data_IF_843704664873
#
_entry.id   IF_843704664873
#
_cell.length_a   1.000
_cell.length_b   1.000
_cell.length_c   1.000
_cell.angle_alpha   90.00
_cell.angle_beta   90.00
_cell.angle_gamma   90.00
#
_symmetry.space_group_name_H-M   'P 1'
#
loop_
_entity.id
_entity.type
_entity.pdbx_description
1 polymer ?
#
# COMPACT_ATOMS: atom_id res chain seq x y z
N UNK A 1 27.78 13.46 8.69
CA UNK A 1 26.92 12.84 8.50
C UNK A 1 25.80 13.13 8.88
N UNK A 2 24.65 13.49 7.56
CA UNK A 2 23.58 13.70 7.98
C UNK A 2 22.90 12.06 8.38
N UNK A 3 22.40 11.80 9.77
CA UNK A 3 21.45 10.96 10.35
C UNK A 3 20.04 10.61 9.17
N UNK A 4 19.73 9.88 9.14
CA UNK A 4 18.61 9.39 8.18
C UNK A 4 16.99 9.38 9.12
N UNK A 5 16.73 10.85 9.38
CA UNK A 5 15.73 11.42 10.19
C UNK A 5 14.44 10.17 9.84
N UNK A 6 14.01 9.44 8.73
CA UNK A 6 12.81 9.24 8.35
C UNK A 6 12.43 7.28 8.97
N UNK A 7 11.24 7.53 9.77
CA UNK A 7 11.12 6.31 9.86
C UNK A 7 10.35 5.46 9.01
N UNK A 8 9.97 5.62 7.98
CA UNK A 8 9.61 4.55 6.81
C UNK A 8 9.69 5.23 5.83
N UNK A 9 9.91 3.85 4.86
CA UNK A 9 10.40 4.72 3.53
C UNK A 9 8.90 5.13 2.54
N UNK A 10 9.32 5.63 1.54
CA UNK A 10 8.45 6.59 0.71
C UNK A 10 8.18 5.62 -0.74
N UNK A 11 7.04 5.10 -1.17
CA UNK A 11 6.81 4.76 -2.02
C UNK A 11 5.80 5.41 -3.27
N UNK A 12 6.34 6.02 -4.38
CA UNK A 12 6.11 6.55 -5.37
C UNK A 12 4.40 5.37 -5.60
N UNK A 13 3.52 6.60 -5.77
CA UNK A 13 2.01 6.57 -6.61
C UNK A 13 1.99 6.58 -7.66
N UNK A 14 0.66 5.75 -8.03
CA UNK A 14 0.77 5.64 -9.49
C UNK A 14 -0.13 6.87 -9.80
N UNK A 15 -0.14 7.21 -11.05
CA UNK A 15 -0.71 9.13 -11.53
C UNK A 15 -2.35 8.99 -10.86
N UNK A 16 -3.05 7.94 -10.60
CA UNK A 16 -4.18 8.16 -10.53
C UNK A 16 -4.67 8.22 -9.08
N UNK A 17 -3.81 8.24 -8.14
CA UNK A 17 -4.63 8.57 -6.80
C UNK A 17 -4.36 10.07 -6.36
N UNK A 18 -5.03 10.26 -5.66
CA UNK A 18 -5.60 11.95 -5.24
C UNK A 18 -5.50 11.52 -3.32
N UNK A 19 -5.07 12.93 -2.67
CA UNK A 19 -5.99 13.20 -2.01
C UNK A 19 -6.83 14.34 -1.77
N UNK A 20 -7.73 13.86 -0.89
CA UNK A 20 -9.21 15.05 -0.86
C UNK A 20 -8.90 15.68 0.74
N UNK A 21 -8.49 16.71 0.70
CA UNK A 21 -8.14 17.84 1.69
C UNK A 21 -10.00 18.66 1.82
N UNK A 22 -10.22 18.67 2.72
CA UNK A 22 -11.24 19.51 2.92
C UNK A 22 -10.83 20.83 3.91
N UNK A 23 -10.72 21.88 3.55
CA UNK A 23 -11.36 23.32 3.83
C UNK A 23 -12.33 23.68 2.68
N UNK A 24 -13.01 24.44 3.38
CA UNK A 24 -13.89 25.59 2.38
C UNK A 24 -12.95 26.20 1.55
N UNK A 25 -12.96 26.15 -0.16
CA UNK A 25 -13.25 24.94 -1.00
C UNK A 25 -12.70 23.91 -1.02
N UNK A 26 -13.17 22.70 -0.99
CA UNK A 26 -12.49 21.09 -1.09
C UNK A 26 -11.34 21.20 -1.93
N UNK A 27 -10.15 20.97 -2.08
CA UNK A 27 -8.88 20.58 -2.55
C UNK A 27 -8.85 18.96 -2.88
N UNK A 28 -9.04 18.83 -4.26
CA UNK A 28 -8.11 17.28 -5.16
C UNK A 28 -7.15 17.72 -5.15
N UNK A 29 -5.82 16.96 -4.59
CA UNK A 29 -4.78 17.00 -4.97
C UNK A 29 -3.95 15.73 -5.55
N UNK A 30 -2.79 15.58 -6.62
CA UNK A 30 -2.47 14.27 -6.60
C UNK A 30 -1.11 13.80 -5.22
N UNK A 31 -1.07 12.80 -5.08
CA UNK A 31 -0.74 11.80 -4.35
C UNK A 31 0.92 11.75 -5.17
N UNK A 32 1.93 12.33 -4.55
CA UNK A 32 2.72 11.60 -5.29
C UNK A 32 4.00 10.63 -5.11
N UNK A 33 3.67 10.40 -3.39
CA UNK A 33 4.51 9.60 -2.35
C UNK A 33 3.79 9.24 -1.73
N UNK A 34 3.78 7.95 -0.67
CA UNK A 34 3.21 7.80 0.29
C UNK A 34 4.35 7.01 1.27
N UNK A 35 3.86 6.94 2.53
CA UNK A 35 4.56 6.05 3.64
C UNK A 35 2.82 5.78 4.47
N UNK A 36 3.73 5.05 5.42
CA UNK A 36 2.93 4.51 6.55
C UNK A 36 2.77 6.06 7.59
N UNK A 37 3.31 6.89 7.44
CA UNK A 37 3.59 7.75 8.53
C UNK A 37 3.27 9.18 7.77
N UNK A 38 3.11 8.99 6.76
CA UNK A 38 2.28 10.16 5.26
C UNK A 38 2.29 10.43 4.07
N UNK A 39 2.18 11.49 3.37
CA UNK A 39 2.02 11.35 2.05
C UNK A 39 2.78 12.65 1.43
N UNK A 40 3.55 12.56 0.51
CA UNK A 40 3.74 14.05 -0.16
C UNK A 40 2.86 14.14 -1.52
N UNK A 41 2.34 15.40 -1.28
CA UNK A 41 0.55 15.67 -2.87
C UNK A 41 1.79 17.18 -3.20
N UNK A 42 1.33 17.38 -4.71
CA UNK A 42 1.10 18.16 -5.42
C UNK A 42 -0.17 19.35 -4.84
N UNK A 43 0.94 20.19 -4.61
CA UNK A 43 -0.30 21.60 -4.49
C UNK A 43 0.54 22.65 -5.55
N UNK A 44 -0.61 23.07 -6.46
CA UNK A 44 -0.14 24.44 -7.49
C UNK A 44 0.14 25.98 -6.89
N UNK A 45 0.83 26.63 -7.22
CA UNK A 45 0.96 27.83 -6.88
C UNK A 45 0.09 28.45 -6.64
N UNK A 46 -0.95 28.60 -7.08
CA UNK A 46 -2.44 29.87 -6.85
C UNK A 46 -2.57 29.17 -6.15
N UNK A 47 -2.84 27.67 -5.44
CA UNK A 47 -3.51 27.67 -4.61
C UNK A 47 -2.73 28.05 -3.07
N UNK A 48 -3.13 29.09 -2.21
CA UNK A 48 -3.25 29.54 -1.04
C UNK A 48 -3.24 28.56 0.38
N UNK A 49 -2.36 28.45 0.95
CA UNK A 49 -2.50 27.60 2.18
C UNK A 49 -3.06 26.36 2.47
N UNK A 50 -2.63 25.60 1.96
CA UNK A 50 -3.17 24.31 3.11
C UNK A 50 -3.49 24.76 4.31
N UNK A 51 -4.38 24.95 4.80
CA UNK A 51 -4.56 25.20 6.28
C UNK A 51 -4.85 23.90 7.29
N UNK A 52 -4.45 24.26 8.59
CA UNK A 52 -4.41 23.02 9.61
C UNK A 52 -5.04 22.69 9.77
N UNK A 53 -6.64 22.26 9.08
CA UNK A 53 -7.77 21.88 9.97
C UNK A 53 -9.13 20.94 8.84
N UNK A 54 -8.07 20.71 7.89
CA UNK A 54 -8.89 19.31 6.85
C UNK A 54 -8.23 18.10 6.95
N UNK A 55 -9.81 17.64 7.14
CA UNK A 55 -9.79 15.95 6.98
C UNK A 55 -9.12 15.76 5.35
N UNK A 56 -7.78 14.54 5.85
CA UNK A 56 -7.64 14.26 4.95
C UNK A 56 -7.93 12.38 4.58
N UNK A 57 -8.75 12.57 2.79
CA UNK A 57 -9.18 11.33 2.59
C UNK A 57 -7.77 11.21 1.31
N UNK A 58 -8.24 9.35 0.80
CA UNK A 58 -7.47 9.11 0.06
C UNK A 58 -8.01 8.78 -1.25
N UNK A 59 -8.19 8.53 -2.37
CA UNK A 59 -9.08 8.13 -3.61
C UNK A 59 -7.94 7.49 -4.59
N UNK A 60 -8.39 6.28 -5.45
CA UNK A 60 -8.29 6.17 -6.91
C UNK A 60 -9.03 6.50 -7.46
N UNK A 61 -8.98 7.48 -8.79
CA UNK A 61 -9.95 7.70 -9.70
C UNK A 61 -10.83 7.28 -10.11
N UNK A 62 -10.35 5.24 -10.72
CA UNK A 62 -11.31 4.55 -11.01
C UNK A 62 -11.88 3.71 -9.52
N UNK A 63 -12.74 3.96 -9.07
CA UNK A 63 -12.88 3.73 -7.37
C UNK A 63 -12.51 2.74 -6.93
N UNK A 64 -11.35 2.57 -7.08
CA UNK A 64 -11.07 0.84 -6.82
C UNK A 64 -10.49 0.95 -5.37
N UNK A 65 -10.29 1.86 -4.67
CA UNK A 65 -9.70 2.40 -3.58
C UNK A 65 -10.39 3.75 -2.85
N UNK A 66 -11.02 3.51 -1.53
CA UNK A 66 -10.34 4.75 -0.38
C UNK A 66 -10.51 4.55 0.53
N UNK A 67 -9.73 5.98 1.24
CA UNK A 67 -9.73 5.79 2.78
C UNK A 67 -9.75 7.19 3.25
N UNK A 68 -11.57 7.05 4.29
CA UNK A 68 -11.59 8.51 4.89
C UNK A 68 -10.63 8.87 5.94
N UNK A 69 -11.11 9.78 6.79
CA UNK A 69 -11.28 10.49 7.88
C UNK A 69 -9.39 10.49 8.26
N UNK A 70 -8.72 10.32 7.50
CA UNK A 70 -7.20 11.06 8.16
C UNK A 70 -6.99 12.02 8.93
N UNK A 71 -6.66 11.79 9.74
CA UNK A 71 -6.51 13.07 10.86
C UNK A 71 -4.78 13.54 10.70
N UNK A 72 -4.80 14.95 10.09
CA UNK A 72 -3.10 15.04 9.96
C UNK A 72 -2.80 15.51 10.71
N UNK A 73 -1.51 15.30 11.16
CA UNK A 73 -0.32 15.72 12.17
C UNK A 73 0.12 16.94 12.17
N UNK A 74 0.11 17.10 10.99
CA UNK A 74 1.51 18.25 10.25
C UNK A 74 0.96 18.08 8.81
N UNK A 75 1.24 19.57 8.22
CA UNK A 75 1.81 20.07 6.54
C UNK A 75 2.73 20.42 6.93
N UNK A 76 3.72 19.94 6.11
CA UNK A 76 5.35 20.40 6.17
C UNK A 76 5.91 20.52 5.07
N UNK A 77 7.04 20.96 4.95
CA UNK A 77 8.25 20.93 4.04
C UNK A 77 7.95 21.17 2.40
N UNK A 78 6.72 22.23 2.19
CA UNK A 78 7.00 22.26 0.39
C UNK A 78 8.02 22.60 -0.29
N UNK A 79 8.17 22.07 -1.32
CA UNK A 79 9.40 22.31 -1.77
C UNK A 79 9.13 22.47 -3.24
N UNK A 80 9.68 22.92 -4.15
CA UNK A 80 9.28 23.76 -5.46
C UNK A 80 9.41 22.30 -6.22
N UNK A 81 8.71 21.88 -6.83
CA UNK A 81 8.27 20.28 -7.90
C UNK A 81 7.92 20.83 -9.38
N UNK A 82 9.41 20.89 -10.20
CA UNK A 82 9.72 20.75 -10.85
C UNK A 82 8.93 20.11 -12.37
N UNK A 83 8.53 21.48 -13.12
CA UNK A 83 7.24 20.62 -14.51
C UNK A 83 7.90 19.31 -15.41
N UNK A 84 9.21 19.04 -14.72
CA UNK A 84 10.09 17.75 -15.73
C UNK A 84 9.72 16.55 -15.31
N UNK A 85 8.96 16.43 -13.75
CA UNK A 85 8.79 14.60 -13.63
C UNK A 85 7.21 14.57 -13.67
N UNK A 86 6.52 15.13 -14.26
CA UNK A 86 5.05 14.51 -14.71
C UNK A 86 4.56 16.00 -16.00
N UNK A 87 3.37 15.56 -16.10
CA UNK A 87 2.43 16.59 -16.80
C UNK A 87 1.70 17.63 -15.94
N UNK A 88 2.32 17.51 -15.01
CA UNK A 88 1.87 18.85 -13.82
C UNK A 88 2.69 20.14 -13.90
N UNK A 89 2.28 21.22 -14.35
CA UNK A 89 2.99 22.07 -14.66
C UNK A 89 3.46 22.51 -13.18
N UNK A 90 4.34 24.06 -12.92
CA UNK A 90 4.96 24.78 -12.12
C UNK A 90 4.39 24.53 -10.62
N UNK A 91 4.45 24.09 -9.39
CA UNK A 91 4.28 23.75 -8.24
C UNK A 91 5.13 23.47 -7.31
N UNK A 92 4.46 22.91 -6.27
CA UNK A 92 5.16 22.84 -4.77
C UNK A 92 4.46 20.90 -4.61
N UNK A 93 5.56 20.30 -4.31
CA UNK A 93 5.49 19.51 -2.97
C UNK A 93 5.69 19.56 -2.18
N UNK A 94 4.07 19.41 -1.23
CA UNK A 94 3.78 19.65 0.03
C UNK A 94 3.92 18.04 1.15
N UNK A 95 4.53 18.22 2.30
CA UNK A 95 4.57 17.05 2.84
C UNK A 95 3.37 16.85 4.21
N UNK A 96 2.77 15.59 4.04
CA UNK A 96 1.35 15.68 5.14
C UNK A 96 2.14 14.36 5.86
N UNK A 97 1.85 14.88 7.01
CA UNK A 97 2.30 13.82 7.92
C UNK A 97 1.19 13.21 8.52
N UNK A 98 0.22 11.76 8.68
CA UNK A 98 -0.75 10.99 9.53
C UNK A 98 -0.32 11.58 10.84
N UNK A 99 -1.60 11.74 11.73
CA UNK A 99 -1.53 11.53 12.76
C UNK A 99 -2.20 10.19 13.21
N UNK A 100 -2.61 9.57 14.51
CA UNK A 100 -2.53 8.29 15.02
C UNK A 100 -3.77 7.60 14.44
N UNK A 101 -3.29 6.85 13.46
CA UNK A 101 -4.17 5.86 12.68
C UNK A 101 -4.78 5.48 13.40
N UNK A 102 -5.87 4.67 13.02
CA UNK A 102 -6.66 3.45 13.40
C UNK A 102 -6.13 2.01 13.09
N UNK A 103 -6.16 0.27 13.48
CA UNK A 103 -5.66 -0.55 13.24
C UNK A 103 -5.92 -0.43 11.86
N UNK A 104 -7.18 -0.51 11.39
CA UNK A 104 -8.51 -0.29 10.51
C UNK A 104 -7.70 0.65 9.12
N UNK A 105 -7.30 1.35 9.73
CA UNK A 105 -6.65 2.63 8.43
C UNK A 105 -5.63 2.10 8.15
N UNK A 106 -4.71 1.60 9.58
CA UNK A 106 -2.82 1.40 8.95
C UNK A 106 -3.23 0.08 7.87
N UNK A 107 -4.23 -1.28 8.12
CA UNK A 107 -4.78 -2.08 7.28
C UNK A 107 -4.81 -1.59 5.81
N UNK A 108 -5.63 -0.82 5.31
CA UNK A 108 -6.02 0.42 4.35
C UNK A 108 -5.27 0.95 3.88
N UNK A 109 -4.55 1.24 4.32
CA UNK A 109 -2.79 2.19 4.09
C UNK A 109 -2.08 0.91 3.65
N UNK A 110 -2.07 -0.25 4.80
CA UNK A 110 -1.14 -1.36 3.81
C UNK A 110 -1.10 -1.61 2.38
N UNK A 111 -2.80 -1.72 2.18
CA UNK A 111 -3.45 -2.42 0.94
C UNK A 111 -2.92 -1.46 0.03
N UNK A 112 -3.09 -0.21 0.19
CA UNK A 112 -2.81 0.58 -0.93
C UNK A 112 -1.51 0.78 -0.81
N UNK A 113 -0.85 1.02 -0.21
CA UNK A 113 1.05 1.02 -1.10
C UNK A 113 1.16 -0.12 -1.59
N UNK A 114 0.53 -1.77 -1.37
CA UNK A 114 0.70 -2.63 -1.83
C UNK A 114 0.20 -2.56 -3.37
N UNK A 115 -0.86 -1.95 -3.25
CA UNK A 115 -1.68 -2.23 -4.61
C UNK A 115 -1.47 -1.12 -5.70
N UNK A 116 -1.33 0.02 -5.05
CA UNK A 116 -1.46 1.59 -5.88
C UNK A 116 0.03 2.36 -6.09
N UNK A 117 1.20 1.29 -5.50
CA UNK A 117 2.83 2.30 -5.77
C UNK A 117 3.53 1.26 -6.71
N UNK A 118 4.40 1.94 -7.12
CA UNK A 118 5.80 1.15 -8.45
C UNK A 118 6.48 -0.06 -7.61
N UNK A 119 6.64 -0.05 -6.48
CA UNK A 119 7.11 -0.78 -5.53
C UNK A 119 6.46 -2.19 -5.03
N UNK A 120 5.61 -1.59 -4.78
CA UNK A 120 4.31 -2.43 -4.01
C UNK A 120 3.63 -3.34 -5.44
N UNK A 121 3.61 -3.16 -6.42
CA UNK A 121 3.56 -4.47 -7.39
C UNK A 121 4.19 -5.44 -8.04
N UNK A 122 5.69 -4.32 -7.92
CA UNK A 122 7.01 -5.24 -8.22
C UNK A 122 7.18 -6.91 -7.02
N UNK A 123 6.86 -6.52 -5.81
CA UNK A 123 6.51 -7.82 -4.81
C UNK A 123 5.74 -8.38 -4.84
N UNK A 124 4.35 -7.70 -5.52
CA UNK A 124 2.99 -9.07 -5.98
C UNK A 124 3.89 -9.78 -7.02
N UNK A 125 4.28 -9.19 -8.26
CA UNK A 125 4.57 -9.83 -9.29
C UNK A 125 5.97 -11.13 -8.76
N UNK A 126 6.82 -10.96 -7.86
CA UNK A 126 8.03 -11.48 -7.13
C UNK A 126 7.48 -12.57 -6.60
N UNK A 127 6.24 -12.29 -5.71
CA UNK A 127 5.42 -13.16 -4.93
C UNK A 127 4.52 -14.27 -5.71
N UNK A 128 4.16 -14.27 -6.99
CA UNK A 128 3.05 -14.85 -7.93
C UNK A 128 4.76 -15.95 -8.37
N UNK A 129 5.93 -15.49 -9.16
CA UNK A 129 6.53 -15.97 -9.46
C UNK A 129 7.58 -16.96 -8.76
N UNK A 130 7.36 -16.56 -7.45
CA UNK A 130 8.15 -17.28 -5.92
C UNK A 130 6.84 -18.68 -6.23
N UNK A 131 5.33 -18.54 -5.98
CA UNK A 131 4.45 -19.38 -6.00
C UNK A 131 4.61 -20.66 -7.02
N UNK A 132 5.06 -20.10 -8.23
CA UNK A 132 5.20 -20.89 -9.23
C UNK A 132 6.46 -21.92 -9.22
N UNK A 133 7.38 -21.30 -9.58
CA UNK A 133 8.94 -21.92 -9.04
C UNK A 133 8.77 -23.13 -7.56
N UNK A 134 7.91 -23.15 -6.77
CA UNK A 134 7.43 -24.11 -5.83
C UNK A 134 6.33 -24.97 -5.81
N UNK A 135 5.84 -24.66 -6.81
CA UNK A 135 4.59 -25.82 -7.66
C UNK A 135 5.24 -26.79 -8.56
N UNK A 136 6.46 -26.11 -9.20
CA UNK A 136 7.42 -26.87 -10.41
C UNK A 136 8.51 -28.15 -9.60
N UNK A 137 8.29 -28.23 -8.22
CA UNK A 137 9.23 -29.58 -7.36
C UNK A 137 8.27 -29.86 -7.00
N UNK A 138 7.22 -31.39 -6.76
CA UNK A 138 6.58 -32.32 -5.91
C UNK A 138 6.06 -33.30 -6.89
N UNK A 139 6.68 -34.16 -7.57
CA UNK A 139 6.73 -35.32 -8.16
C UNK A 139 8.17 -36.22 -8.63
N UNK A 140 8.67 -36.17 -7.65
CA UNK A 140 10.00 -37.64 -7.84
C UNK A 140 8.96 -38.77 -6.72
N UNK A 141 8.28 -39.23 -7.22
CA UNK A 141 7.74 -40.93 -6.24
C UNK A 141 9.47 -41.48 -5.59
N UNK A 142 9.25 -41.11 -4.73
CA UNK A 142 10.04 -42.34 -3.73
C UNK A 142 8.77 -43.10 -2.93
N UNK A 143 8.63 -44.33 -3.65
CA UNK A 143 8.11 -45.22 -2.48
C UNK A 143 8.84 -46.05 -1.75
N UNK A 144 8.34 -45.83 -0.30
CA UNK A 144 8.66 -47.22 0.49
C UNK A 144 7.25 -48.28 0.18
N UNK A 145 7.91 -49.15 -0.06
CA UNK A 145 7.12 -50.43 0.35
C UNK A 145 7.18 -50.57 1.93
N UNK A 146 5.64 -50.74 2.69
CA UNK A 146 5.75 -51.77 3.93
C UNK A 146 4.31 -52.13 3.52
N UNK A 147 3.86 -53.35 3.32
CA UNK A 147 2.89 -54.00 3.66
C UNK A 147 2.45 -53.79 5.02
N UNK A 148 1.01 -53.59 5.30
CA UNK A 148 0.43 -54.06 6.49
C UNK A 148 -0.38 -55.49 6.62
N UNK A 149 -0.55 -56.00 7.42
CA UNK A 149 -0.68 -57.47 7.22
C UNK A 149 -1.85 -57.62 7.24
N UNK A 150 -2.70 -58.92 6.53
CA UNK A 150 -3.28 -59.61 5.90
C UNK A 150 -4.01 -60.60 7.08
N UNK A 151 -4.39 -59.88 8.32
CA UNK A 151 -5.18 -61.13 9.69
C UNK A 151 -6.70 -60.39 9.52
N UNK A 152 -7.85 -60.96 9.77
CA UNK A 152 -8.93 -60.84 9.97
C UNK A 152 -9.92 -61.44 9.27
N UNK A 153 -10.37 -63.04 9.65
CA UNK A 153 -11.91 -63.42 9.69
C UNK A 153 -11.34 -65.04 9.82
N UNK A 154 -11.75 -65.30 11.84
CA UNK A 154 -11.87 -65.72 12.40
C UNK A 154 -13.29 -66.10 12.70
N UNK A 155 -14.21 -66.58 11.59
CA UNK A 155 -15.07 -67.39 12.00
C UNK A 155 -15.16 -67.96 13.33
N UNK A 156 -15.97 -68.25 14.11
CA UNK A 156 -15.93 -69.06 15.55
C UNK A 156 -17.45 -69.22 15.67
N UNK A 157 -18.21 -70.04 16.39
CA UNK A 157 -19.39 -70.85 16.16
C UNK A 157 -20.25 -70.49 16.97
N UNK A 158 -21.88 -71.30 16.61
CA UNK A 158 -22.73 -71.16 16.89
C UNK A 158 -22.94 -72.04 18.46
N UNK A 159 -23.90 -71.35 19.48
CA UNK A 159 -24.82 -72.07 19.78
C UNK A 159 -26.69 -71.17 19.79
#
# INVERSE_FOLDING_TARGET
>A
MQDERRRYPRYQVRSNAFAVINPEPVRLVPILDIAMGGAGVYVNNEDQRLTKSSKLEIMVADCSFYLANIAPDSISDCRAFPATHSNLIDGRRCSMKFGTLTPGQKSELKYFIRNHTQRGVLRQVYRKFSKILHTGSSQKHSAPSCNPGLWQNLHGPTV
#
